data_IF_446262988314
#
_entry.id   IF_446262988314
#
_cell.length_a   1.000
_cell.length_b   1.000
_cell.length_c   1.000
_cell.angle_alpha   90.00
_cell.angle_beta   90.00
_cell.angle_gamma   90.00
#
_symmetry.space_group_name_H-M   'P 1'
#
loop_
_entity.id
_entity.type
_entity.pdbx_description
1 polymer ?
#
# COMPACT_ATOMS: atom_id res chain seq x y z
N UNK A 1 -6.94 21.42 -20.27
CA UNK A 1 -7.26 20.75 -18.97
C UNK A 1 -6.12 20.12 -18.72
N UNK A 2 -6.37 18.88 -17.63
CA UNK A 2 -5.82 18.15 -17.36
C UNK A 2 -6.10 16.76 -18.04
N UNK A 3 -5.30 15.68 -18.82
CA UNK A 3 -6.07 14.85 -19.16
C UNK A 3 -6.97 15.35 -20.58
N UNK A 4 -7.25 16.23 -21.06
CA UNK A 4 -8.06 16.91 -22.55
C UNK A 4 -6.91 17.76 -23.24
N UNK A 5 -6.85 18.11 -25.05
CA UNK A 5 -6.30 18.74 -25.27
C UNK A 5 -7.47 19.45 -26.41
N UNK A 6 -6.76 20.00 -27.55
CA UNK A 6 -7.71 20.63 -28.32
C UNK A 6 -7.85 19.58 -29.58
N UNK A 7 -7.41 18.03 -29.36
CA UNK A 7 -7.48 17.07 -30.18
C UNK A 7 -8.54 15.77 -29.39
N UNK A 8 -9.02 15.24 -29.81
CA UNK A 8 -9.76 14.21 -29.63
C UNK A 8 -8.86 12.74 -28.82
N UNK A 9 -7.87 12.83 -29.07
CA UNK A 9 -7.24 11.83 -28.07
C UNK A 9 -7.35 12.68 -26.31
N UNK A 10 -8.10 12.43 -25.58
CA UNK A 10 -7.94 12.55 -24.33
C UNK A 10 -7.38 11.57 -23.63
N UNK A 11 -6.86 11.70 -22.46
CA UNK A 11 -5.77 10.74 -21.66
C UNK A 11 -6.92 9.54 -21.09
N UNK A 12 -7.16 8.01 -20.90
CA UNK A 12 -7.96 7.25 -20.61
C UNK A 12 -7.29 6.64 -19.77
N UNK A 13 -7.44 6.89 -18.26
CA UNK A 13 -6.63 6.72 -17.25
C UNK A 13 -6.39 7.89 -15.86
N UNK A 14 -6.51 6.70 -15.01
CA UNK A 14 -6.47 7.72 -12.93
C UNK A 14 -4.89 8.74 -13.30
N UNK A 15 -5.38 9.64 -12.94
CA UNK A 15 -4.24 10.91 -12.79
C UNK A 15 -4.71 11.21 -11.41
N UNK A 16 -3.20 11.04 -10.77
CA UNK A 16 -3.40 11.53 -9.37
C UNK A 16 -2.42 12.30 -8.84
N UNK A 17 -2.17 12.93 -7.35
CA UNK A 17 -0.60 13.15 -7.37
C UNK A 17 -0.01 14.26 -7.70
N UNK A 18 -1.06 14.99 -8.15
CA UNK A 18 -0.83 16.39 -9.26
C UNK A 18 -0.11 17.50 -8.29
N UNK A 19 1.31 17.91 -8.37
CA UNK A 19 1.76 19.15 -7.71
C UNK A 19 2.68 20.01 -8.36
N UNK A 20 2.27 21.41 -8.12
CA UNK A 20 3.08 22.40 -9.09
C UNK A 20 3.88 22.89 -7.72
N UNK A 21 5.24 23.96 -7.83
CA UNK A 21 6.50 24.34 -7.42
C UNK A 21 6.35 25.43 -7.84
N UNK A 22 6.55 26.18 -7.30
CA UNK A 22 7.00 28.25 -7.64
C UNK A 22 8.44 28.00 -8.02
N UNK A 23 8.91 27.14 -7.47
CA UNK A 23 10.88 26.87 -7.97
C UNK A 23 11.04 25.65 -8.27
N UNK A 24 12.42 25.87 -8.42
CA UNK A 24 13.27 24.25 -8.84
C UNK A 24 13.39 23.03 -7.80
N UNK A 25 12.65 21.97 -8.20
CA UNK A 25 13.21 20.96 -7.40
C UNK A 25 14.68 20.24 -7.71
N UNK A 26 15.21 20.38 -6.75
CA UNK A 26 16.64 19.56 -6.47
C UNK A 26 16.48 18.20 -7.24
N UNK A 27 17.67 17.33 -7.27
CA UNK A 27 17.61 15.76 -7.52
C UNK A 27 16.90 15.30 -6.31
N UNK A 28 17.78 15.58 -5.16
CA UNK A 28 17.41 14.60 -4.07
C UNK A 28 15.74 15.01 -3.36
N UNK A 29 14.97 16.38 -4.10
CA UNK A 29 14.07 16.19 -3.68
C UNK A 29 13.07 15.30 -4.57
N UNK A 30 13.59 15.38 -5.95
CA UNK A 30 12.83 14.46 -6.90
C UNK A 30 12.11 13.06 -6.57
N UNK A 31 13.60 12.28 -5.63
CA UNK A 31 13.79 11.03 -5.74
C UNK A 31 13.05 10.65 -4.27
N UNK A 32 12.92 11.77 -3.29
CA UNK A 32 11.76 11.78 -2.24
C UNK A 32 10.66 11.33 -3.04
N UNK A 33 10.15 12.55 -3.37
CA UNK A 33 8.57 12.58 -4.03
C UNK A 33 8.13 11.61 -4.94
N UNK A 34 9.35 10.67 -5.23
CA UNK A 34 8.86 9.43 -6.09
C UNK A 34 8.79 8.26 -5.13
N UNK A 35 9.49 8.43 -4.09
CA UNK A 35 9.88 7.35 -3.31
C UNK A 35 8.43 7.89 -1.89
N UNK A 36 7.50 8.93 -1.80
CA UNK A 36 6.00 9.05 -0.90
C UNK A 36 5.18 8.26 -1.95
N UNK A 37 5.10 8.42 -2.92
CA UNK A 37 4.17 7.55 -3.63
C UNK A 37 4.06 6.46 -3.82
N UNK A 38 4.89 5.28 -3.08
CA UNK A 38 4.74 4.09 -3.07
C UNK A 38 5.09 3.58 -1.59
N UNK A 39 4.18 4.75 -0.69
CA UNK A 39 3.76 4.54 0.36
C UNK A 39 2.21 3.44 0.40
N UNK A 40 2.04 1.87 0.94
CA UNK A 40 0.89 1.24 0.73
C UNK A 40 0.12 1.88 1.86
N UNK A 41 -1.24 2.44 0.70
CA UNK A 41 -2.52 2.67 1.15
C UNK A 41 -2.82 3.19 2.30
N UNK A 42 -2.96 4.43 3.13
CA UNK A 42 -3.48 4.84 4.50
C UNK A 42 -4.52 3.72 5.27
N UNK A 43 -4.82 3.10 4.24
CA UNK A 43 -6.33 2.05 4.55
C UNK A 43 -5.79 0.84 4.71
N UNK A 44 -5.82 0.28 5.89
CA UNK A 44 -5.11 -0.80 6.04
C UNK A 44 -6.58 -1.85 7.29
N UNK A 45 -7.31 -2.00 5.86
CA UNK A 45 -8.69 -2.81 6.85
C UNK A 45 -7.92 -4.68 6.62
N UNK A 46 -8.27 -5.04 7.62
CA UNK A 46 -8.09 -7.24 7.08
C UNK A 46 -9.26 -7.03 6.89
N UNK A 47 -9.04 -8.51 6.00
CA UNK A 47 -10.56 -8.94 4.84
C UNK A 47 -10.67 -10.02 5.37
N UNK A 48 -11.77 -10.28 6.13
CA UNK A 48 -12.55 -11.81 6.06
C UNK A 48 -13.35 -12.71 5.18
N UNK A 49 -12.53 -13.16 4.38
CA UNK A 49 -13.41 -13.94 3.73
C UNK A 49 -13.66 -15.55 2.97
N UNK A 50 -14.43 -16.22 3.21
CA UNK A 50 -14.84 -17.33 3.32
C UNK A 50 -13.75 -18.60 3.86
N UNK A 51 -13.29 -17.90 5.63
CA UNK A 51 -12.80 -18.48 6.39
C UNK A 51 -11.10 -17.92 6.25
N UNK A 52 -10.99 -17.28 5.37
CA UNK A 52 -9.42 -16.64 5.50
C UNK A 52 -9.49 -15.30 5.82
N UNK A 53 -8.75 -14.85 6.49
CA UNK A 53 -8.39 -13.52 7.06
C UNK A 53 -7.31 -12.95 6.45
N UNK A 54 -6.95 -11.57 5.63
CA UNK A 54 -5.84 -11.51 5.03
C UNK A 54 -5.55 -10.20 5.48
N UNK A 55 -4.42 -9.56 5.71
CA UNK A 55 -3.86 -8.92 6.15
C UNK A 55 -3.29 -8.10 5.22
N UNK A 56 -3.15 -7.00 4.58
CA UNK A 56 -2.43 -6.48 3.34
C UNK A 56 -1.40 -5.27 3.78
N UNK A 57 -1.31 -5.30 5.82
CA UNK A 57 -0.48 -4.05 5.54
C UNK A 57 -0.05 -3.82 7.15
N UNK A 58 0.97 -4.82 7.45
CA UNK A 58 1.78 -5.11 8.63
C UNK A 58 3.32 -4.53 8.36
N UNK A 59 3.06 -3.64 9.85
CA UNK A 59 4.59 -2.95 9.70
C UNK A 59 5.22 -3.69 11.22
N UNK A 60 6.23 -4.03 10.65
CA UNK A 60 7.18 -4.55 11.73
C UNK A 60 8.55 -3.78 11.72
N UNK A 61 8.79 -3.51 13.59
CA UNK A 61 10.09 -2.77 13.12
C UNK A 61 11.57 -3.63 13.48
N UNK A 62 12.10 -3.29 12.42
CA UNK A 62 13.31 -4.36 12.39
C UNK A 62 14.43 -3.92 13.10
N UNK A 63 15.53 -4.49 13.10
CA UNK A 63 16.73 -4.63 13.88
C UNK A 63 17.88 -3.11 14.09
N UNK A 64 17.42 -2.90 12.78
CA UNK A 64 18.27 -1.42 12.74
C UNK A 64 17.05 0.03 12.67
N UNK A 65 16.24 -0.16 13.26
CA UNK A 65 14.83 1.26 13.60
C UNK A 65 14.40 1.12 12.09
N UNK A 66 14.25 0.01 11.40
CA UNK A 66 13.76 0.22 9.87
C UNK A 66 12.24 -0.61 9.89
N UNK A 67 11.49 0.40 9.44
CA UNK A 67 10.02 -0.61 8.98
C UNK A 67 9.84 -1.15 8.08
N UNK A 68 9.80 -2.88 8.34
CA UNK A 68 9.64 -3.73 7.48
C UNK A 68 8.18 -3.92 7.30
N UNK A 69 7.76 -4.23 6.30
CA UNK A 69 6.46 -3.87 5.82
C UNK A 69 5.89 -5.56 4.91
N UNK A 70 5.05 -6.02 5.61
CA UNK A 70 4.09 -7.68 5.40
C UNK A 70 2.51 -7.78 5.25
N UNK A 71 2.56 -8.39 3.82
CA UNK A 71 0.89 -8.78 4.23
C UNK A 71 0.66 -10.67 4.13
N UNK A 72 0.11 -10.83 5.25
CA UNK A 72 -0.29 -12.28 5.52
C UNK A 72 -1.40 -12.68 5.55
N UNK A 73 -1.49 -13.87 5.24
CA UNK A 73 -2.96 -14.82 5.26
C UNK A 73 -2.87 -15.59 6.75
N UNK A 74 -4.36 -15.59 7.22
CA UNK A 74 -4.73 -16.45 8.62
C UNK A 74 -5.96 -17.19 8.03
N UNK A 75 -6.03 -18.49 8.37
CA UNK A 75 -7.39 -19.63 8.51
C UNK A 75 -7.12 -19.66 9.88
N UNK A 76 -9.10 -19.34 10.39
CA UNK A 76 -9.68 -20.03 11.53
C UNK A 76 -9.48 -21.35 11.86
N UNK A 77 -9.70 -21.41 12.75
CA UNK A 77 -9.42 -23.06 13.18
C UNK A 77 -11.09 -23.45 14.13
N UNK A 78 -11.40 -24.31 12.98
CA UNK A 78 -12.69 -24.47 13.67
C UNK A 78 -12.10 -25.43 14.87
N UNK A 79 -13.11 -25.16 15.86
CA UNK A 79 -13.65 -25.73 17.52
C UNK A 79 -12.36 -25.77 18.59
N UNK A 80 -11.66 -24.43 18.49
CA UNK A 80 -10.53 -23.74 19.16
C UNK A 80 -11.21 -23.07 20.24
N UNK A 81 -10.80 -23.36 21.28
CA UNK A 81 -11.10 -23.01 22.43
C UNK A 81 -9.88 -22.22 23.02
N UNK A 82 -9.52 -21.00 23.62
CA UNK A 82 -10.14 -19.90 22.85
C UNK A 82 -10.05 -19.74 21.28
N UNK A 83 -10.59 -19.05 20.69
CA UNK A 83 -10.98 -18.65 19.16
C UNK A 83 -9.40 -18.68 18.63
N UNK A 84 -9.08 -19.41 17.63
CA UNK A 84 -7.32 -19.49 17.14
C UNK A 84 -7.29 -19.06 15.69
N UNK A 85 -6.68 -18.43 15.25
CA UNK A 85 -6.04 -18.33 13.93
C UNK A 85 -5.03 -19.12 13.59
N UNK A 86 -4.72 -19.46 12.32
CA UNK A 86 -3.46 -19.57 11.90
C UNK A 86 -2.98 -19.58 11.09
N UNK A 87 -1.62 -18.91 10.59
CA UNK A 87 -1.02 -18.60 9.94
C UNK A 87 -0.98 -19.24 8.84
N UNK A 88 -1.23 -18.77 7.48
CA UNK A 88 -0.76 -20.03 5.98
C UNK A 88 -0.37 -19.01 5.06
N UNK A 89 0.48 -17.68 5.06
CA UNK A 89 0.94 -17.14 4.30
C UNK A 89 1.58 -16.04 5.05
N UNK A 90 2.83 -15.43 4.47
CA UNK A 90 3.50 -14.14 5.13
C UNK A 90 4.27 -13.39 4.07
N UNK A 91 4.33 -12.68 3.18
CA UNK A 91 4.96 -11.95 2.18
C UNK A 91 5.59 -10.77 2.50
N UNK A 92 6.81 -10.09 2.44
CA UNK A 92 7.22 -9.06 2.52
C UNK A 92 6.72 -8.21 1.41
N UNK A 93 6.44 -6.76 1.49
CA UNK A 93 5.86 -5.73 0.51
C UNK A 93 7.20 -4.79 0.27
#
# INVERSE_FOLDING_TARGET
YVGAGHSDANFNGAIDEIRIYNRALSESEVQQLYQMNNQPSDDCWATYENGNLHIPCIKVKGPFDDDLHYEADMQYEPLSDPMTFQVTGVKAK
#
